data_IF_887303522322
#
_entry.id   IF_887303522322
#
_cell.length_a   1.000
_cell.length_b   1.000
_cell.length_c   1.000
_cell.angle_alpha   90.00
_cell.angle_beta   90.00
_cell.angle_gamma   90.00
#
_symmetry.space_group_name_H-M   'P 1'
#
loop_
_entity.id
_entity.type
_entity.pdbx_description
1 polymer ?
#
# COMPACT_ATOMS: atom_id res chain seq x y z
N UNK A 1 -48.39 22.35 -5.84
CA UNK A 1 -47.71 21.54 -5.00
C UNK A 1 -47.69 20.16 -5.19
N UNK A 2 -48.87 19.68 -5.02
CA UNK A 2 -49.25 18.33 -4.85
C UNK A 2 -49.21 17.16 -6.16
N UNK A 3 -48.96 17.82 -7.31
CA UNK A 3 -48.90 16.88 -8.66
C UNK A 3 -47.14 16.99 -8.74
N UNK A 4 -46.44 17.87 -8.29
CA UNK A 4 -45.13 17.71 -8.09
C UNK A 4 -44.62 16.56 -7.02
N UNK A 5 -45.31 16.38 -6.16
CA UNK A 5 -44.89 14.93 -5.13
C UNK A 5 -45.56 13.61 -5.99
N UNK A 6 -46.19 13.60 -6.70
CA UNK A 6 -47.72 12.17 -6.96
C UNK A 6 -46.13 11.73 -8.02
N UNK A 7 -45.77 12.59 -9.09
CA UNK A 7 -44.99 12.66 -10.13
C UNK A 7 -43.24 11.90 -9.38
N UNK A 8 -42.91 12.15 -8.37
CA UNK A 8 -41.95 11.61 -7.58
C UNK A 8 -42.36 10.36 -6.84
N UNK A 9 -43.27 10.07 -6.80
CA UNK A 9 -43.41 9.00 -6.11
C UNK A 9 -44.04 7.91 -7.17
N UNK A 10 -43.90 7.48 -8.04
CA UNK A 10 -43.89 6.97 -9.24
C UNK A 10 -42.38 6.27 -9.34
N UNK A 11 -41.85 7.15 -9.37
CA UNK A 11 -40.30 6.92 -9.52
C UNK A 11 -39.48 6.47 -8.35
N UNK A 12 -40.35 5.92 -7.36
CA UNK A 12 -39.47 5.13 -6.39
C UNK A 12 -39.82 4.27 -6.01
N UNK A 13 -38.83 3.52 -5.43
CA UNK A 13 -39.21 2.00 -5.05
C UNK A 13 -38.76 1.70 -3.23
N UNK A 14 -40.26 1.13 -2.30
CA UNK A 14 -39.65 1.21 -1.02
C UNK A 14 -38.47 -0.30 -0.98
N UNK A 15 -37.62 0.21 -0.59
CA UNK A 15 -36.82 -0.93 0.37
C UNK A 15 -37.47 -2.02 1.79
N UNK A 16 -37.95 -2.79 1.81
CA UNK A 16 -38.46 -3.64 2.92
C UNK A 16 -37.38 -4.90 3.32
N UNK A 17 -36.26 -4.68 4.23
CA UNK A 17 -35.79 -6.12 4.64
C UNK A 17 -36.44 -7.36 5.79
N UNK A 18 -36.20 -8.17 5.56
CA UNK A 18 -36.88 -9.39 6.32
C UNK A 18 -35.96 -9.42 7.48
N UNK A 19 -36.11 -9.04 8.70
CA UNK A 19 -34.88 -8.76 9.93
C UNK A 19 -35.56 -10.14 11.10
N UNK A 20 -34.57 -11.06 11.30
CA UNK A 20 -34.34 -12.34 12.56
C UNK A 20 -33.20 -11.72 13.41
N UNK A 21 -34.27 -11.81 14.72
CA UNK A 21 -33.03 -11.84 15.88
C UNK A 21 -33.32 -13.09 16.27
N UNK A 22 -31.84 -13.48 16.61
CA UNK A 22 -32.00 -15.02 17.01
C UNK A 22 -31.17 -14.84 18.66
N UNK A 23 -31.54 -15.60 19.27
CA UNK A 23 -31.00 -15.64 20.72
C UNK A 23 -30.19 -16.07 20.72
N UNK A 24 -28.60 -16.25 21.16
CA UNK A 24 -27.69 -17.57 21.38
C UNK A 24 -26.95 -17.49 22.69
N UNK A 25 -27.32 -18.66 23.54
CA UNK A 25 -26.95 -18.88 24.50
C UNK A 25 -25.65 -18.84 24.99
N UNK A 26 -25.03 -17.88 25.76
CA UNK A 26 -23.67 -17.64 25.88
C UNK A 26 -22.67 -19.25 26.72
N UNK A 27 -23.63 -19.63 27.29
CA UNK A 27 -23.05 -21.26 27.75
C UNK A 27 -22.92 -22.05 27.27
N UNK A 28 -24.20 -22.50 26.15
CA UNK A 28 -23.78 -23.37 25.47
C UNK A 28 -23.51 -23.02 24.20
N UNK A 29 -23.44 -21.91 23.68
CA UNK A 29 -23.50 -21.55 22.25
C UNK A 29 -24.48 -21.55 21.21
N UNK A 30 -25.54 -22.67 21.86
CA UNK A 30 -27.20 -22.92 20.98
C UNK A 30 -27.71 -21.86 20.36
N UNK A 31 -28.60 -21.57 19.57
CA UNK A 31 -29.38 -21.09 18.83
C UNK A 31 -31.14 -21.53 19.63
N UNK A 32 -30.89 -20.49 20.48
CA UNK A 32 -32.64 -20.32 20.65
C UNK A 32 -33.62 -19.61 19.70
N UNK A 33 -33.89 -21.04 18.54
CA UNK A 33 -34.43 -21.00 17.85
C UNK A 33 -36.29 -20.42 18.07
N UNK A 34 -36.82 -20.85 19.30
CA UNK A 34 -37.79 -20.63 20.28
C UNK A 34 -37.97 -19.36 20.44
N UNK A 35 -37.26 -18.58 20.49
CA UNK A 35 -37.34 -17.14 21.08
C UNK A 35 -36.97 -16.11 19.91
N UNK A 36 -36.59 -16.90 18.73
CA UNK A 36 -36.69 -15.89 17.30
C UNK A 36 -37.31 -15.36 16.84
N UNK A 37 -36.95 -13.86 16.53
CA UNK A 37 -38.65 -13.22 15.82
C UNK A 37 -38.04 -12.65 14.90
N UNK A 38 -38.93 -12.69 13.89
CA UNK A 38 -39.00 -12.37 12.48
C UNK A 38 -39.36 -11.27 11.74
N UNK A 39 -39.54 -10.11 11.09
CA UNK A 39 -40.56 -9.19 11.20
C UNK A 39 -39.53 -8.49 10.00
N UNK A 40 -40.50 -7.73 9.05
CA UNK A 40 -40.51 -6.54 8.28
C UNK A 40 -40.27 -5.62 8.03
N UNK A 41 -38.68 -4.77 7.97
CA UNK A 41 -38.34 -3.83 8.79
C UNK A 41 -38.25 -2.54 7.05
N UNK A 42 -38.95 -1.58 7.15
CA UNK A 42 -39.13 -1.01 6.31
C UNK A 42 -37.62 -0.06 6.45
N UNK A 43 -37.24 0.24 5.29
CA UNK A 43 -35.89 0.69 5.12
C UNK A 43 -35.92 2.17 4.46
N UNK A 44 -36.52 2.56 4.13
CA UNK A 44 -36.76 3.58 3.03
C UNK A 44 -36.70 3.65 1.75
N UNK A 45 -36.68 4.73 0.93
CA UNK A 45 -37.11 4.77 -0.34
C UNK A 45 -35.85 4.76 -1.14
N UNK A 46 -35.64 4.42 -2.40
CA UNK A 46 -34.34 4.29 -3.34
C UNK A 46 -35.60 4.79 -4.34
N UNK A 47 -34.84 5.80 -5.20
CA UNK A 47 -34.97 7.11 -6.72
C UNK A 47 -35.08 5.53 -7.65
N UNK A 48 -35.85 5.52 -8.20
CA UNK A 48 -35.25 4.52 -9.92
C UNK A 48 -34.82 5.66 -10.53
N UNK A 49 -34.17 4.74 -11.59
CA UNK A 49 -33.37 5.59 -12.96
C UNK A 49 -35.07 5.35 -13.69
N UNK A 50 -35.41 6.80 -14.43
CA UNK A 50 -36.44 6.63 -15.55
C UNK A 50 -35.95 6.07 -16.89
N UNK A 51 -36.70 5.21 -18.07
CA UNK A 51 -36.07 4.93 -19.57
C UNK A 51 -35.18 5.76 -20.08
N UNK A 52 -35.33 7.38 -19.67
CA UNK A 52 -33.95 7.77 -20.43
C UNK A 52 -33.07 8.08 -19.58
N UNK A 53 -32.62 7.81 -18.48
CA UNK A 53 -31.31 7.31 -17.53
C UNK A 53 -31.69 8.58 -16.72
N UNK A 54 -32.84 9.36 -16.82
CA UNK A 54 -32.86 10.63 -15.18
C UNK A 54 -33.40 9.88 -14.02
N UNK A 55 -33.55 11.15 -13.00
CA UNK A 55 -33.77 10.67 -12.07
C UNK A 55 -34.93 11.68 -11.50
N UNK A 56 -36.31 11.29 -11.40
CA UNK A 56 -37.47 12.39 -10.63
C UNK A 56 -37.02 12.69 -8.93
N UNK A 57 -37.14 13.82 -8.52
CA UNK A 57 -35.79 13.86 -7.13
C UNK A 57 -37.41 15.46 -6.94
N UNK A 58 -37.65 15.79 -6.12
CA UNK A 58 -38.53 16.67 -5.61
C UNK A 58 -39.62 17.14 -7.02
N UNK A 59 -39.78 16.10 -7.56
CA UNK A 59 -40.86 16.83 -8.78
C UNK A 59 -40.37 17.39 -9.71
N UNK A 60 -38.76 17.34 -9.61
CA UNK A 60 -37.64 18.01 -10.44
C UNK A 60 -36.80 16.51 -11.63
N UNK A 61 -36.32 16.89 -12.89
CA UNK A 61 -35.80 16.23 -13.46
C UNK A 61 -33.80 16.02 -13.30
N UNK A 62 -33.31 15.17 -12.64
CA UNK A 62 -32.03 15.50 -11.98
C UNK A 62 -31.33 14.68 -13.05
N UNK A 63 -29.92 14.52 -13.79
CA UNK A 63 -28.78 13.56 -14.23
C UNK A 63 -27.75 13.05 -13.04
N UNK A 64 -27.58 12.08 -12.55
CA UNK A 64 -26.50 11.89 -12.03
C UNK A 64 -25.16 12.02 -12.67
N UNK A 65 -23.91 12.86 -12.90
CA UNK A 65 -22.87 12.73 -13.92
C UNK A 65 -21.84 11.61 -13.46
N UNK A 66 -21.43 11.03 -14.27
CA UNK A 66 -20.05 9.88 -13.72
C UNK A 66 -19.02 10.39 -13.71
N UNK A 67 -18.25 9.69 -12.63
CA UNK A 67 -17.31 10.00 -12.08
C UNK A 67 -16.07 9.81 -12.50
N UNK A 68 -15.18 10.56 -12.85
CA UNK A 68 -13.53 10.21 -13.17
C UNK A 68 -12.82 10.37 -12.06
N UNK A 69 -12.13 9.20 -11.31
CA UNK A 69 -11.56 9.07 -10.31
C UNK A 69 -10.10 8.12 -10.88
N UNK A 70 -9.34 8.35 -9.69
CA UNK A 70 -8.19 7.27 -10.01
C UNK A 70 -8.29 6.04 -9.80
N UNK A 71 -8.03 5.04 -10.36
CA UNK A 71 -8.53 3.95 -10.03
C UNK A 71 -7.86 3.39 -9.20
N UNK A 72 -8.11 2.48 -7.98
CA UNK A 72 -8.24 1.55 -7.24
C UNK A 72 -6.87 0.58 -7.89
N UNK A 73 -5.61 0.14 -6.99
CA UNK A 73 -4.27 -0.13 -7.40
C UNK A 73 -3.25 0.05 -7.23
N UNK A 74 -2.09 0.15 -7.95
CA UNK A 74 -0.46 0.46 -7.65
C UNK A 74 -0.44 1.28 -8.45
N UNK A 75 0.02 2.72 -7.75
CA UNK A 75 0.94 3.74 -8.55
C UNK A 75 2.08 4.34 -8.26
N UNK A 76 3.13 4.17 -9.06
CA UNK A 76 4.02 4.84 -9.02
C UNK A 76 4.14 6.09 -9.79
N UNK A 77 5.22 7.13 -8.90
CA UNK A 77 5.06 8.46 -9.16
C UNK A 77 6.16 9.53 -8.99
N UNK A 78 6.52 10.26 -9.03
CA UNK A 78 8.05 11.08 -8.80
C UNK A 78 7.31 12.88 -8.55
N UNK A 79 7.97 13.92 -7.62
CA UNK A 79 7.47 14.70 -7.36
C UNK A 79 8.02 16.04 -8.90
N UNK A 80 8.65 15.26 -9.58
CA UNK A 80 9.27 16.06 -10.74
C UNK A 80 10.38 16.95 -10.28
N UNK A 81 11.06 16.87 -9.20
CA UNK A 81 11.92 17.42 -8.50
C UNK A 81 11.67 18.76 -8.06
N UNK A 82 10.19 18.87 -7.85
CA UNK A 82 9.49 20.74 -6.91
C UNK A 82 9.63 20.86 -5.67
N UNK A 83 9.90 19.26 -4.50
CA UNK A 83 9.98 19.28 -3.18
C UNK A 83 10.53 19.97 -2.68
N UNK A 84 11.82 19.70 -3.57
CA UNK A 84 13.31 19.90 -2.55
C UNK A 84 14.53 20.77 -3.54
N UNK A 85 14.74 21.53 -2.70
CA UNK A 85 15.64 22.82 -3.33
C UNK A 85 16.95 22.27 -4.44
N UNK A 86 17.55 20.76 -4.09
CA UNK A 86 18.42 20.36 -5.36
C UNK A 86 17.88 20.03 -6.48
N UNK A 87 16.58 19.94 -6.90
CA UNK A 87 15.81 19.28 -8.21
C UNK A 87 15.97 17.77 -7.71
N UNK A 88 16.36 16.88 -7.17
CA UNK A 88 16.50 15.61 -7.01
C UNK A 88 15.16 15.06 -7.01
N UNK A 89 14.94 13.77 -8.25
CA UNK A 89 13.45 13.23 -7.63
C UNK A 89 13.30 12.42 -6.66
N UNK A 90 12.32 12.66 -6.09
CA UNK A 90 11.52 11.92 -4.81
C UNK A 90 10.19 11.03 -5.77
N UNK A 91 10.60 9.48 -5.31
CA UNK A 91 10.25 8.54 -5.77
C UNK A 91 9.10 8.43 -4.97
N UNK A 92 7.84 7.83 -5.62
CA UNK A 92 6.63 7.74 -4.04
C UNK A 92 5.94 6.58 -5.38
N UNK A 93 5.52 5.41 -4.04
CA UNK A 93 4.50 4.81 -4.52
C UNK A 93 3.32 4.78 -3.94
N UNK A 94 1.78 4.43 -4.29
CA UNK A 94 0.60 4.68 -3.66
C UNK A 94 -0.54 3.43 -3.97
N UNK A 95 -0.52 2.63 -2.79
CA UNK A 95 -2.01 1.54 -3.19
C UNK A 95 -2.83 2.36 -2.63
N UNK A 96 -3.72 2.36 -3.61
CA UNK A 96 -4.93 2.75 -3.55
C UNK A 96 -6.09 1.50 -3.30
N UNK A 97 -7.16 1.49 -2.25
CA UNK A 97 -8.16 0.68 -2.05
C UNK A 97 -9.20 0.84 -3.13
N UNK A 98 -10.39 0.17 -3.09
CA UNK A 98 -11.31 0.84 -3.71
C UNK A 98 -12.44 1.43 -2.10
N UNK A 99 -11.68 0.35 -1.19
CA UNK A 99 -12.22 0.63 0.41
C UNK A 99 -10.84 0.17 1.57
N UNK A 100 -10.92 1.11 2.29
CA UNK A 100 -10.05 1.24 3.34
C UNK A 100 -8.97 1.75 3.17
N UNK A 101 -7.50 2.05 4.05
CA UNK A 101 -6.76 3.05 4.21
C UNK A 101 -5.81 2.43 2.91
N UNK A 102 -5.53 4.00 2.75
CA UNK A 102 -4.27 3.99 1.58
C UNK A 102 -2.92 4.28 2.40
N UNK A 103 -2.18 3.41 1.05
CA UNK A 103 -0.38 2.95 1.81
C UNK A 103 -0.01 3.99 1.11
N UNK A 104 0.48 4.89 1.34
CA UNK A 104 1.92 5.22 0.20
C UNK A 104 3.29 5.03 1.05
N UNK A 105 4.19 5.15 -0.22
CA UNK A 105 5.71 5.02 -0.03
C UNK A 105 6.32 6.00 -0.41
N UNK A 106 7.51 6.50 0.27
CA UNK A 106 7.46 7.45 -0.49
C UNK A 106 9.50 7.81 0.09
N UNK A 107 10.34 8.41 -0.83
CA UNK A 107 11.57 8.61 -0.88
C UNK A 107 12.01 9.88 0.05
N UNK A 108 12.94 9.55 0.70
CA UNK A 108 13.17 11.19 1.71
C UNK A 108 14.23 11.42 0.60
N UNK A 109 14.84 13.01 0.43
CA UNK A 109 15.67 13.88 0.15
C UNK A 109 17.22 12.91 0.73
N UNK A 110 17.44 12.05 1.86
CA UNK A 110 18.26 11.58 2.25
C UNK A 110 18.57 10.17 1.45
N UNK A 111 17.44 9.96 0.16
CA UNK A 111 17.53 8.22 0.08
C UNK A 111 16.30 7.50 1.42
N UNK A 112 16.18 7.43 2.07
CA UNK A 112 15.35 6.86 3.11
C UNK A 112 14.10 6.50 2.92
N UNK A 113 13.24 5.24 2.91
CA UNK A 113 12.09 5.27 2.53
C UNK A 113 10.57 4.79 3.88
N UNK A 114 10.02 5.58 3.48
CA UNK A 114 9.15 6.21 4.43
C UNK A 114 8.00 5.34 4.08
N UNK A 115 6.88 5.39 5.15
CA UNK A 115 5.76 5.04 4.70
C UNK A 115 4.41 5.80 5.01
N UNK A 116 3.32 6.44 4.62
CA UNK A 116 2.38 6.84 5.40
C UNK A 116 0.69 5.84 4.92
N UNK A 117 -0.07 5.87 6.27
CA UNK A 117 -1.20 5.32 6.06
C UNK A 117 -1.59 6.82 6.57
N UNK A 118 -2.99 6.60 5.33
CA UNK A 118 -4.05 7.57 5.57
C UNK A 118 -3.84 9.12 5.41
N UNK A 119 -2.37 9.29 4.71
CA UNK A 119 -2.05 10.71 5.11
C UNK A 119 -1.51 11.39 6.26
N UNK A 120 -1.28 10.54 6.95
CA UNK A 120 -1.19 10.47 8.52
C UNK A 120 0.83 10.95 8.37
N UNK A 121 1.33 11.45 9.86
CA UNK A 121 2.90 11.26 10.58
C UNK A 121 3.65 10.31 9.16
N UNK A 122 4.69 10.36 8.45
CA UNK A 122 5.67 9.18 8.11
C UNK A 122 6.49 8.47 8.85
N UNK A 123 6.38 6.88 8.74
CA UNK A 123 7.16 6.37 9.39
C UNK A 123 8.09 5.70 8.50
N UNK A 124 9.12 5.16 9.17
CA UNK A 124 10.02 4.34 8.20
C UNK A 124 9.57 3.09 7.79
N UNK A 125 9.64 2.87 6.60
CA UNK A 125 9.09 1.52 6.12
C UNK A 125 9.49 0.43 6.71
N UNK A 126 10.55 0.06 7.19
CA UNK A 126 11.11 -0.86 7.92
C UNK A 126 9.79 -1.02 9.26
N UNK A 127 9.45 0.25 9.64
CA UNK A 127 8.78 -0.87 10.74
C UNK A 127 7.70 -1.10 10.56
N UNK A 128 6.88 -0.73 9.41
CA UNK A 128 5.84 -1.57 8.48
C UNK A 128 5.95 -3.27 8.48
N UNK A 129 7.27 -3.50 7.75
CA UNK A 129 7.88 -4.68 7.46
C UNK A 129 8.06 -5.53 8.91
N UNK A 130 8.54 -4.65 9.80
CA UNK A 130 8.52 -5.34 11.16
C UNK A 130 7.80 -5.88 11.72
N UNK A 131 6.43 -5.15 11.76
CA UNK A 131 4.81 -5.13 12.17
C UNK A 131 4.35 -6.16 11.39
N UNK A 132 4.78 -6.64 10.22
CA UNK A 132 4.30 -8.01 9.49
C UNK A 132 4.98 -9.20 9.82
N UNK A 133 5.88 -8.87 10.34
CA UNK A 133 6.85 -10.02 11.23
C UNK A 133 8.44 -10.50 10.51
N UNK A 134 8.54 -9.26 10.14
CA UNK A 134 10.60 -9.78 9.27
C UNK A 134 11.32 -9.58 10.02
N UNK A 135 12.14 -10.18 10.56
CA UNK A 135 13.41 -10.30 11.09
C UNK A 135 14.67 -8.66 10.46
N UNK A 136 15.30 -8.10 11.07
CA UNK A 136 15.90 -7.41 10.20
C UNK A 136 17.13 -8.17 9.42
N UNK A 137 17.32 -9.53 10.24
CA UNK A 137 17.99 -10.09 8.73
C UNK A 137 16.96 -10.79 7.16
N UNK A 138 15.82 -11.09 8.05
CA UNK A 138 15.16 -11.57 6.64
C UNK A 138 14.99 -10.10 5.80
N UNK A 139 14.76 -9.02 6.26
CA UNK A 139 14.73 -7.96 5.35
C UNK A 139 15.65 -7.91 5.17
N UNK A 140 16.54 -7.52 4.98
CA UNK A 140 18.36 -7.55 4.42
C UNK A 140 18.37 -8.59 3.31
N UNK A 141 18.18 -9.72 3.21
CA UNK A 141 17.92 -11.15 2.60
C UNK A 141 17.35 -11.12 1.23
N UNK A 142 15.76 -10.46 1.59
CA UNK A 142 14.79 -10.24 0.88
C UNK A 142 14.70 -9.12 -0.33
N UNK A 143 16.02 -7.93 0.01
CA UNK A 143 16.38 -6.87 -0.87
C UNK A 143 17.69 -6.79 -0.94
N UNK A 144 18.40 -7.78 -0.24
CA UNK A 144 19.78 -7.57 -1.12
C UNK A 144 20.55 -8.85 -1.60
N UNK A 145 21.33 -9.20 -2.42
CA UNK A 145 22.04 -10.27 -2.40
C UNK A 145 23.56 -10.06 -1.72
N UNK A 146 23.54 -11.15 -1.34
CA UNK A 146 24.86 -11.67 -0.53
C UNK A 146 26.41 -11.61 -1.26
N UNK A 147 27.47 -11.44 -0.46
CA UNK A 147 28.70 -11.55 -1.63
C UNK A 147 29.40 -11.80 -0.19
N UNK A 148 30.09 -13.18 -0.40
CA UNK A 148 30.98 -13.74 0.55
C UNK A 148 32.88 -13.19 0.75
N UNK A 149 33.03 -12.96 1.43
CA UNK A 149 34.24 -12.49 2.06
C UNK A 149 34.82 -13.60 2.83
N UNK A 150 36.48 -13.84 2.07
CA UNK A 150 36.96 -14.83 3.42
C UNK A 150 37.67 -14.23 4.12
N UNK A 151 38.40 -14.22 5.37
CA UNK A 151 38.95 -13.71 6.08
C UNK A 151 40.13 -14.76 6.77
N UNK A 152 41.42 -14.24 5.74
CA UNK A 152 42.14 -15.39 6.52
C UNK A 152 43.13 -14.29 7.64
N UNK A 153 44.54 -14.61 8.24
CA UNK A 153 45.07 -13.81 9.07
C UNK A 153 45.37 -12.47 8.54
N UNK A 154 46.09 -12.92 6.91
CA UNK A 154 47.04 -11.69 6.47
C UNK A 154 46.34 -11.15 5.32
N UNK A 155 44.97 -12.28 4.57
CA UNK A 155 44.86 -12.32 3.58
C UNK A 155 43.11 -11.92 3.49
N UNK A 156 42.86 -11.23 2.62
CA UNK A 156 41.29 -11.17 2.55
C UNK A 156 41.22 -11.75 1.05
N UNK A 157 39.94 -12.71 0.73
CA UNK A 157 40.05 -12.96 -0.72
C UNK A 157 37.91 -12.58 -1.05
N UNK A 158 37.76 -12.38 -2.05
CA UNK A 158 36.28 -12.40 -2.39
C UNK A 158 35.84 -13.42 -3.24
N UNK A 159 35.37 -14.00 -3.20
CA UNK A 159 34.21 -15.15 -3.65
C UNK A 159 33.35 -14.39 -5.14
N UNK A 160 34.27 -15.10 -6.09
CA UNK A 160 34.09 -14.52 -7.54
C UNK A 160 33.36 -14.80 -7.77
N UNK A 161 32.04 -14.14 -7.94
CA UNK A 161 30.44 -13.69 -8.77
C UNK A 161 30.99 -12.94 -9.93
N UNK A 162 31.26 -13.53 -10.99
CA UNK A 162 31.69 -12.75 -12.80
C UNK A 162 30.54 -11.94 -12.58
N UNK A 163 29.10 -11.84 -13.24
CA UNK A 163 28.21 -10.95 -13.36
C UNK A 163 28.62 -9.44 -12.52
N UNK A 164 28.70 -9.81 -11.44
CA UNK A 164 28.81 -8.41 -10.52
C UNK A 164 29.80 -7.82 -10.66
N UNK A 165 30.86 -8.10 -10.94
CA UNK A 165 32.22 -7.54 -11.47
C UNK A 165 32.40 -6.79 -12.76
N UNK A 166 31.51 -6.30 -13.83
CA UNK A 166 31.74 -5.83 -14.76
C UNK A 166 31.21 -4.42 -14.04
N UNK A 167 32.26 -3.61 -15.04
CA UNK A 167 32.39 -1.68 -14.76
C UNK A 167 33.03 -2.02 -13.23
N UNK A 168 33.01 -2.78 -12.47
CA UNK A 168 33.45 -2.35 -11.11
C UNK A 168 35.33 -2.14 -11.19
N UNK A 169 35.81 -1.79 -10.72
CA UNK A 169 37.64 -1.26 -10.50
C UNK A 169 38.22 -2.65 -9.89
N UNK A 170 38.95 -3.21 -10.84
CA UNK A 170 39.91 -4.02 -9.70
C UNK A 170 40.82 -4.17 -8.71
N UNK A 171 40.47 -4.50 -7.71
CA UNK A 171 40.84 -4.38 -6.29
C UNK A 171 42.84 -4.88 -6.70
N UNK A 172 42.52 -5.61 -7.07
CA UNK A 172 44.16 -6.28 -7.24
C UNK A 172 44.39 -7.06 -8.82
N UNK A 173 45.55 -7.63 -8.98
CA UNK A 173 46.04 -8.26 -10.11
C UNK A 173 45.33 -9.29 -10.07
N UNK A 174 44.60 -9.29 -11.25
CA UNK A 174 43.84 -10.88 -11.56
C UNK A 174 44.56 -11.93 -12.39
N UNK A 175 45.54 -12.56 -11.80
CA UNK A 175 46.30 -13.87 -12.46
C UNK A 175 45.07 -14.66 -12.80
N UNK A 176 45.11 -15.01 -14.23
CA UNK A 176 44.82 -16.58 -14.85
C UNK A 176 45.69 -17.37 -15.29
N UNK A 177 45.22 -18.54 -15.58
CA UNK A 177 46.26 -19.89 -16.65
C UNK A 177 47.43 -19.04 -17.04
N UNK A 178 47.14 -17.96 -17.27
CA UNK A 178 48.20 -17.80 -18.59
C UNK A 178 49.10 -16.37 -18.38
N UNK A 179 48.56 -15.96 -17.38
CA UNK A 179 49.10 -14.35 -16.72
C UNK A 179 48.27 -13.59 -16.07
N UNK A 180 48.81 -12.10 -16.54
CA UNK A 180 47.90 -11.02 -15.81
C UNK A 180 46.73 -11.04 -16.79
N UNK A 181 45.56 -11.38 -16.27
CA UNK A 181 44.22 -10.69 -17.27
C UNK A 181 43.50 -9.61 -16.62
N UNK A 182 43.62 -9.05 -15.73
CA UNK A 182 43.79 -7.65 -15.15
C UNK A 182 44.95 -7.11 -14.63
N UNK A 183 45.28 -5.60 -14.48
CA UNK A 183 46.41 -5.35 -13.66
C UNK A 183 45.07 -4.14 -12.73
N UNK A 184 45.56 -4.25 -11.41
CA UNK A 184 45.00 -3.68 -10.35
C UNK A 184 44.48 -1.98 -10.41
N UNK A 185 43.88 -1.35 -10.46
CA UNK A 185 43.35 -0.22 -10.75
C UNK A 185 42.26 0.09 -12.13
N UNK A 186 42.47 -1.48 -12.96
CA UNK A 186 41.50 -1.04 -14.42
C UNK A 186 40.03 -1.33 -14.31
N UNK A 187 39.70 -0.73 -14.86
CA UNK A 187 37.85 -1.46 -14.98
C UNK A 187 37.65 -2.61 -15.69
N UNK A 188 36.93 -3.49 -15.20
CA UNK A 188 36.83 -4.97 -15.33
C UNK A 188 35.72 -4.75 -16.71
N UNK A 189 36.29 -5.14 -17.99
CA UNK A 189 34.94 -5.65 -18.94
C UNK A 189 34.32 -7.01 -19.27
N UNK A 190 33.36 -6.71 -20.05
CA UNK A 190 32.64 -7.92 -20.38
C UNK A 190 33.72 -9.02 -20.63
N UNK A 191 34.51 -8.45 -21.70
CA UNK A 191 35.78 -9.52 -22.16
C UNK A 191 36.42 -10.39 -21.48
N UNK A 192 37.23 -9.18 -19.94
CA UNK A 192 37.87 -9.94 -19.11
C UNK A 192 37.45 -10.80 -18.14
N UNK A 193 35.40 -10.29 -17.89
CA UNK A 193 34.88 -11.99 -17.65
C UNK A 193 34.98 -13.12 -18.02
N UNK A 194 34.57 -12.90 -19.32
CA UNK A 194 34.47 -14.71 -20.21
C UNK A 194 36.31 -14.98 -19.60
N UNK A 195 37.19 -14.22 -19.67
CA UNK A 195 38.32 -14.76 -19.42
C UNK A 195 38.73 -15.83 -17.69
N UNK A 196 37.67 -14.47 -16.74
CA UNK A 196 37.81 -14.82 -15.67
C UNK A 196 36.96 -16.19 -15.42
N UNK A 197 35.84 -16.62 -15.95
CA UNK A 197 35.09 -17.57 -16.14
C UNK A 197 35.58 -18.98 -16.54
N UNK A 198 36.55 -18.79 -17.92
CA UNK A 198 37.16 -19.81 -18.53
C UNK A 198 39.14 -20.16 -17.59
N UNK A 199 39.21 -19.61 -16.86
CA UNK A 199 40.28 -19.40 -15.95
C UNK A 199 39.81 -20.25 -14.85
N UNK A 200 38.21 -20.65 -14.84
CA UNK A 200 38.02 -20.99 -13.12
C UNK A 200 38.26 -20.38 -11.74
N UNK A 201 38.10 -19.13 -11.88
CA UNK A 201 38.63 -18.21 -10.86
C UNK A 201 37.72 -18.42 -9.75
N UNK A 202 37.94 -18.59 -8.24
CA UNK A 202 36.34 -18.81 -7.90
C UNK A 202 36.98 -17.83 -6.28
N UNK A 203 38.50 -17.29 -6.73
CA UNK A 203 38.41 -16.19 -4.97
C UNK A 203 39.47 -15.07 -6.32
N UNK A 204 39.28 -14.08 -5.45
CA UNK A 204 39.99 -13.00 -5.77
C UNK A 204 40.36 -12.26 -4.40
N UNK A 205 42.14 -12.31 -4.53
CA UNK A 205 42.48 -10.98 -3.49
C UNK A 205 42.38 -10.07 -3.51
N UNK A 206 42.21 -9.50 -2.35
CA UNK A 206 41.08 -7.92 -2.06
C UNK A 206 42.49 -7.14 -0.84
N UNK A 207 42.80 -5.79 -1.03
CA UNK A 207 43.16 -5.35 0.35
C UNK A 207 41.99 -5.11 1.19
N UNK A 208 42.87 -5.08 2.56
CA UNK A 208 42.10 -4.57 3.96
C UNK A 208 41.25 -3.27 3.78
N UNK A 209 41.55 -2.70 2.86
CA UNK A 209 40.96 -0.98 2.49
C UNK A 209 39.25 -1.74 1.85
N UNK A 210 39.19 -2.52 1.10
CA UNK A 210 38.15 -2.95 0.76
C UNK A 210 36.99 -3.53 1.27
N UNK A 211 37.34 -3.88 2.47
CA UNK A 211 36.22 -4.27 3.44
C UNK A 211 35.33 -3.21 3.78
N UNK A 212 36.61 -2.16 3.98
CA UNK A 212 35.97 -1.36 5.04
C UNK A 212 34.34 -0.76 4.41
N UNK A 213 33.46 0.11 5.21
CA UNK A 213 32.07 0.34 4.45
C UNK A 213 31.06 -0.51 4.48
N UNK A 214 31.66 -1.71 3.86
CA UNK A 214 30.48 -2.84 3.83
C UNK A 214 29.88 -3.38 4.48
N UNK A 215 28.52 -3.71 4.38
CA UNK A 215 27.78 -4.32 5.49
C UNK A 215 27.46 -5.61 5.64
N UNK A 216 27.78 -5.97 6.89
CA UNK A 216 27.08 -7.43 7.36
C UNK A 216 25.81 -7.63 7.17
N UNK A 217 25.63 -8.93 6.10
CA UNK A 217 24.51 -9.54 5.35
C UNK A 217 23.70 -10.22 6.97
N UNK A 218 24.60 -10.92 7.63
CA UNK A 218 23.73 -11.93 8.74
C UNK A 218 24.61 -11.70 10.16
N UNK A 219 23.44 -12.17 11.51
CA UNK A 219 23.60 -11.54 12.17
C UNK A 219 25.20 -12.61 13.20
N UNK A 220 26.11 -12.40 13.22
CA UNK A 220 27.29 -13.10 13.92
C UNK A 220 27.14 -13.65 15.19
N UNK A 221 26.92 -14.60 15.41
CA UNK A 221 26.93 -15.78 16.54
C UNK A 221 28.59 -15.89 16.68
N UNK A 222 28.82 -15.43 18.25
CA UNK A 222 30.00 -16.20 18.55
C UNK A 222 30.16 -17.74 18.94
N UNK A 223 30.52 -18.43 18.17
CA UNK A 223 30.44 -19.74 18.42
C UNK A 223 31.23 -20.43 19.94
N UNK A 224 31.55 -19.59 21.12
CA UNK A 224 31.50 -20.00 22.27
C UNK A 224 31.05 -19.37 23.12
N UNK A 225 30.25 -18.19 23.30
CA UNK A 225 28.91 -18.24 23.72
C UNK A 225 27.45 -18.17 23.76
N UNK A 226 27.60 -18.50 22.41
CA UNK A 226 26.29 -18.11 21.84
C UNK A 226 25.24 -17.44 21.55
N UNK A 227 26.29 -16.51 21.34
CA UNK A 227 25.32 -14.45 22.11
C UNK A 227 25.99 -14.30 20.63
N UNK A 228 25.15 -13.07 20.06
CA UNK A 228 24.94 -12.35 18.88
C UNK A 228 26.39 -11.27 19.37
N UNK A 229 27.36 -11.79 18.43
CA UNK A 229 28.80 -10.44 18.49
C UNK A 229 28.57 -9.51 17.69
N UNK A 230 28.30 -9.29 16.60
CA UNK A 230 27.73 -8.49 15.85
C UNK A 230 26.20 -8.92 15.10
N UNK A 231 25.90 -7.75 15.60
CA UNK A 231 24.20 -7.34 14.16
C UNK A 231 24.43 -7.72 13.04
N UNK A 232 23.44 -7.79 12.28
CA UNK A 232 23.19 -7.70 10.81
C UNK A 232 22.74 -5.84 10.87
N UNK A 233 23.21 -5.02 9.03
CA UNK A 233 23.20 -4.46 8.88
C UNK A 233 24.61 -3.32 9.51
N UNK A 234 25.88 -3.82 10.14
CA UNK A 234 26.75 -3.40 10.93
C UNK A 234 27.55 -3.06 9.67
N UNK A 235 28.53 -1.85 9.47
CA UNK A 235 28.80 -1.45 8.81
C UNK A 235 30.54 -2.28 9.49
N UNK A 236 31.34 -2.51 8.44
CA UNK A 236 32.85 -2.89 8.58
C UNK A 236 33.77 -1.83 9.27
N UNK A 237 34.00 -1.86 10.10
CA UNK A 237 35.39 -0.66 10.46
C UNK A 237 36.50 -1.69 11.02
N UNK A 238 37.05 -0.69 11.55
CA UNK A 238 38.61 -1.53 12.26
C UNK A 238 38.41 -2.67 13.30
N UNK A 239 37.28 -1.61 13.88
CA UNK A 239 36.88 -2.25 15.64
C UNK A 239 36.01 -3.89 15.04
N UNK A 240 34.97 -3.54 14.24
CA UNK A 240 34.43 -4.80 13.95
C UNK A 240 35.49 -6.06 12.86
N UNK A 241 36.44 -5.51 12.29
CA UNK A 241 37.72 -6.26 11.85
C UNK A 241 38.49 -7.09 12.65
N UNK A 242 38.78 -6.26 13.93
CA UNK A 242 39.19 -6.73 15.01
C UNK A 242 38.85 -8.06 15.28
N UNK A 243 37.14 -7.97 15.86
CA UNK A 243 36.17 -8.75 16.47
C UNK A 243 35.60 -9.99 15.73
N UNK A 244 36.14 -9.95 14.05
CA UNK A 244 35.78 -10.95 12.95
C UNK A 244 37.41 -11.54 13.24
N UNK A 245 38.16 -11.30 13.25
CA UNK A 245 39.80 -11.93 13.42
C UNK A 245 39.56 -12.58 14.99
N UNK A 246 39.15 -12.05 15.66
CA UNK A 246 38.80 -12.44 17.25
C UNK A 246 38.13 -14.29 17.59
N UNK A 247 37.16 -13.84 16.72
CA UNK A 247 35.92 -14.57 16.43
C UNK A 247 37.07 -16.18 15.62
N UNK A 248 38.36 -16.05 14.75
CA UNK A 248 38.52 -16.93 14.05
C UNK A 248 37.50 -17.39 12.72
N UNK A 249 36.24 -16.47 12.13
CA UNK A 249 35.59 -16.39 11.15
C UNK A 249 36.55 -16.77 9.87
N UNK A 250 36.04 -17.63 9.12
CA UNK A 250 36.36 -17.94 7.68
C UNK A 250 35.90 -16.99 6.62
N UNK A 251 34.42 -17.10 6.77
CA UNK A 251 34.12 -16.57 5.59
C UNK A 251 33.02 -15.87 6.34
N UNK A 252 32.75 -14.61 5.76
CA UNK A 252 31.89 -13.33 5.97
C UNK A 252 30.63 -12.92 5.00
N UNK A 253 29.49 -13.15 5.16
CA UNK A 253 28.91 -12.71 4.37
C UNK A 253 28.31 -11.20 4.09
N UNK A 254 28.66 -10.28 3.27
CA UNK A 254 28.08 -8.72 3.19
C UNK A 254 27.39 -8.38 2.19
N UNK A 255 26.34 -7.48 2.23
CA UNK A 255 25.15 -7.09 1.34
C UNK A 255 26.42 -6.50 0.19
N UNK A 256 25.53 -6.90 -0.95
CA UNK A 256 25.95 -6.30 -2.07
C UNK A 256 25.22 -4.68 -2.53
N UNK A 257 26.01 -4.13 -2.02
CA UNK A 257 25.30 -2.77 -2.74
C UNK A 257 26.20 -1.98 -3.57
N UNK A 258 25.53 -1.73 -4.58
CA UNK A 258 26.04 -1.11 -5.70
C UNK A 258 25.14 0.52 -6.02
N UNK A 259 26.01 1.44 -5.82
CA UNK A 259 25.29 2.79 -5.94
C UNK A 259 24.51 3.21 -7.50
N UNK A 260 24.52 2.19 -8.39
CA UNK A 260 24.14 2.53 -9.89
C UNK A 260 23.11 1.12 -10.20
N UNK A 261 23.27 -0.12 -9.26
CA UNK A 261 22.26 -1.18 -9.59
C UNK A 261 21.12 -1.66 -8.26
N UNK A 262 21.95 -1.56 -7.32
CA UNK A 262 21.37 -1.98 -5.74
C UNK A 262 21.82 -0.76 -4.87
N UNK A 263 21.50 0.41 -4.02
CA UNK A 263 21.25 1.50 -3.75
C UNK A 263 21.43 1.02 -2.04
N UNK A 264 21.82 1.55 -1.09
CA UNK A 264 21.58 1.02 0.36
C UNK A 264 20.65 1.73 0.74
N UNK A 265 19.84 2.15 0.44
CA UNK A 265 17.98 2.63 1.01
C UNK A 265 17.58 1.66 1.75
N UNK A 266 17.70 0.24 1.81
CA UNK A 266 16.69 -0.25 3.04
C UNK A 266 17.62 -0.15 4.40
N UNK A 267 19.14 -0.67 4.34
CA UNK A 267 19.77 -0.88 4.94
C UNK A 267 19.82 0.29 5.66
N UNK A 268 20.04 1.53 5.40
CA UNK A 268 20.17 2.54 5.68
C UNK A 268 18.90 3.11 6.20
N UNK A 269 17.81 2.72 6.16
CA UNK A 269 16.30 3.11 6.60
C UNK A 269 16.08 2.05 7.88
N UNK A 270 16.82 0.87 7.85
CA UNK A 270 17.26 0.13 8.83
C UNK A 270 18.04 0.63 9.71
N UNK A 271 18.94 0.95 9.35
CA UNK A 271 20.05 1.53 10.92
C UNK A 271 19.30 3.10 11.64
N UNK A 272 18.45 4.00 10.31
CA UNK A 272 17.93 5.04 11.03
C UNK A 272 16.41 4.62 11.95
N UNK A 273 16.16 3.26 11.74
CA UNK A 273 14.82 2.61 12.40
C UNK A 273 14.75 2.78 14.11
N UNK A 274 14.42 2.93 14.90
CA UNK A 274 14.26 2.54 16.51
C UNK A 274 13.99 1.76 16.83
N UNK A 275 12.78 0.87 16.16
CA UNK A 275 12.27 -0.23 16.31
C UNK A 275 13.09 -1.61 16.11
N UNK A 276 13.06 -2.37 17.40
CA UNK A 276 13.63 -3.95 17.32
C UNK A 276 13.08 -4.82 17.09
N UNK A 277 11.62 -5.20 17.51
CA UNK A 277 10.65 -5.85 17.26
C UNK A 277 9.32 -5.58 16.75
N UNK A 278 8.31 -6.47 16.10
CA UNK A 278 7.41 -6.54 15.58
C UNK A 278 6.22 -5.75 16.86
N UNK A 279 6.38 -5.87 18.03
CA UNK A 279 5.21 -5.62 19.39
C UNK A 279 6.33 -3.86 19.37
N UNK A 280 6.97 -4.02 19.63
CA UNK A 280 6.98 -2.35 19.18
C UNK A 280 7.05 -1.19 17.66
N UNK A 281 7.06 -2.12 16.67
CA UNK A 281 6.82 -2.01 15.39
C UNK A 281 5.29 -1.46 15.05
N UNK A 282 4.38 -2.32 16.04
CA UNK A 282 3.02 -2.78 16.03
C UNK A 282 2.54 -1.05 16.91
N UNK A 283 3.28 -1.33 18.13
CA UNK A 283 2.90 -0.33 18.95
C UNK A 283 3.45 1.27 18.34
N UNK A 284 3.91 1.62 17.72
CA UNK A 284 4.43 2.68 16.89
C UNK A 284 3.59 2.91 15.97
N UNK A 285 2.93 2.21 15.22
CA UNK A 285 2.23 2.16 14.14
C UNK A 285 0.78 2.62 15.47
N UNK A 286 0.45 2.18 15.80
CA UNK A 286 -0.83 2.40 16.65
C UNK A 286 -0.49 3.91 17.38
N UNK A 287 0.24 4.00 17.94
CA UNK A 287 0.49 5.57 18.46
C UNK A 287 0.18 6.50 17.37
N UNK A 288 0.91 6.03 16.06
CA UNK A 288 0.32 7.11 15.06
C UNK A 288 -0.91 7.70 14.43
N UNK A 289 -1.69 6.27 14.74
CA UNK A 289 -3.38 6.06 14.35
C UNK A 289 -3.81 6.44 15.15
N UNK A 290 -3.61 6.24 16.80
CA UNK A 290 -4.40 6.64 17.67
C UNK A 290 -3.48 7.69 18.93
N UNK A 291 -3.28 8.79 18.73
CA UNK A 291 -2.49 9.27 19.41
C UNK A 291 -2.99 9.75 20.62
N UNK A 292 -2.30 9.30 22.03
CA UNK A 292 -2.78 9.94 22.76
C UNK A 292 -3.67 8.47 23.93
N UNK A 293 -3.93 7.55 23.17
CA UNK A 293 -4.15 5.68 23.65
C UNK A 293 -2.99 4.96 23.89
N UNK A 294 -2.86 4.68 25.00
CA UNK A 294 -1.66 3.53 25.18
C UNK A 294 -1.93 2.36 24.62
N UNK A 295 -0.69 1.74 23.87
CA UNK A 295 -1.12 0.63 23.02
C UNK A 295 -0.84 -0.36 23.97
N UNK A 296 -1.62 -1.28 23.35
CA UNK A 296 -1.95 -2.77 24.13
C UNK A 296 -1.43 -3.56 22.96
N UNK A 297 -1.16 -4.87 23.22
CA UNK A 297 -0.50 -5.79 22.12
C UNK A 297 -1.84 -6.44 21.26
N UNK A 298 -2.87 -6.65 22.12
CA UNK A 298 -3.96 -6.99 21.58
C UNK A 298 -4.60 -6.19 20.38
N UNK A 299 -4.98 -4.90 20.96
CA UNK A 299 -5.44 -3.51 20.38
C UNK A 299 -4.51 -3.34 19.35
N UNK A 300 -3.47 -3.01 19.11
CA UNK A 300 -2.17 -2.88 18.15
C UNK A 300 -1.79 -4.14 17.17
N UNK A 301 -2.50 -5.16 17.85
CA UNK A 301 -2.41 -6.31 16.71
C UNK A 301 -3.70 -6.18 15.86
N UNK A 302 -4.83 -5.88 16.41
CA UNK A 302 -6.02 -6.12 15.45
C UNK A 302 -6.44 -4.86 14.90
N UNK A 303 -5.92 -3.97 15.47
CA UNK A 303 -5.62 -2.18 14.81
C UNK A 303 -5.35 -2.66 13.48
N UNK A 304 -3.78 -3.16 13.47
CA UNK A 304 -2.93 -3.64 12.36
C UNK A 304 -3.50 -4.47 11.42
N UNK A 305 -4.46 -5.65 11.74
CA UNK A 305 -5.26 -7.05 10.91
C UNK A 305 -6.18 -5.74 10.23
N UNK A 306 -6.89 -4.96 11.01
CA UNK A 306 -8.14 -4.42 10.11
C UNK A 306 -7.31 -3.29 9.41
N UNK A 307 -5.99 -2.64 8.78
CA UNK A 307 -5.84 -1.99 8.37
C UNK A 307 -5.93 -2.33 6.83
N UNK A 308 -5.56 -3.53 6.95
CA UNK A 308 -5.06 -4.01 5.89
C UNK A 308 -5.48 -5.27 5.32
N UNK A 309 -5.82 -6.26 6.04
CA UNK A 309 -5.98 -7.90 6.38
C UNK A 309 -7.09 -8.44 6.22
N UNK A 310 -8.03 -7.18 6.95
CA UNK A 310 -9.51 -7.78 7.18
C UNK A 310 -10.53 -7.49 6.22
N UNK A 311 -10.93 -8.30 5.30
CA UNK A 311 -11.30 -8.02 4.59
C UNK A 311 -13.36 -7.31 4.61
N UNK A 312 -14.13 -7.25 5.76
CA UNK A 312 -14.69 -6.41 6.29
C UNK A 312 -14.42 -4.79 5.97
N UNK A 313 -13.04 -4.63 6.44
CA UNK A 313 -12.90 -3.18 6.17
C UNK A 313 -11.77 -2.23 5.10
N UNK A 314 -11.51 -3.42 4.48
CA UNK A 314 -10.22 -2.95 3.29
C UNK A 314 -10.47 -3.97 2.21
N UNK A 315 -10.65 -3.49 1.04
CA UNK A 315 -11.09 -4.04 -0.33
C UNK A 315 -10.09 -3.08 -1.86
N UNK A 316 -9.66 -4.70 -2.37
CA UNK A 316 -8.83 -3.27 -3.52
C UNK A 316 -9.66 -3.72 -4.68
N UNK A 317 -11.35 -4.41 -4.38
CA UNK A 317 -12.01 -4.76 -5.47
C UNK A 317 -10.78 -5.85 -6.70
N UNK A 318 -11.83 -6.18 -7.79
CA UNK A 318 -11.62 -7.24 -8.76
C UNK A 318 -10.71 -6.21 -9.86
N UNK A 319 -10.96 -4.92 -9.88
CA UNK A 319 -10.48 -4.09 -11.02
C UNK A 319 -9.03 -3.42 -10.27
N UNK A 320 -8.97 -3.37 -9.20
CA UNK A 320 -7.49 -2.53 -8.45
C UNK A 320 -6.86 -3.95 -8.21
N UNK A 321 -7.41 -5.27 -7.80
CA UNK A 321 -6.19 -6.20 -7.64
C UNK A 321 -5.42 -6.71 -9.16
N UNK A 322 -6.46 -6.90 -9.91
CA UNK A 322 -6.25 -7.01 -11.29
C UNK A 322 -4.81 -5.95 -11.86
N UNK A 323 -5.29 -4.94 -11.70
CA UNK A 323 -4.44 -4.04 -12.06
C UNK A 323 -3.21 -3.73 -10.53
N UNK A 324 -3.08 -3.94 -9.91
CA UNK A 324 -2.03 -4.41 -8.60
C UNK A 324 -1.25 -5.43 -9.45
N UNK A 325 -1.75 -6.93 -9.92
CA UNK A 325 -0.84 -7.93 -10.09
C UNK A 325 -0.06 -7.04 -11.55
N UNK A 326 -1.10 -6.76 -12.43
CA UNK A 326 -0.28 -6.42 -13.49
C UNK A 326 0.67 -5.47 -13.72
N UNK A 327 1.12 -4.44 -12.18
CA UNK A 327 1.57 -3.65 -12.42
C UNK A 327 3.20 -4.15 -11.78
N UNK A 328 2.83 -4.80 -10.44
CA UNK A 328 4.22 -5.54 -10.64
C UNK A 328 4.64 -7.31 -11.40
N UNK A 329 3.92 -7.30 -12.45
CA UNK A 329 4.40 -8.39 -13.85
C UNK A 329 3.61 -9.73 -13.30
N UNK A 330 2.93 -10.01 -12.36
CA UNK A 330 2.27 -11.42 -11.93
C UNK A 330 1.33 -11.50 -12.99
N UNK A 331 1.81 -13.32 -13.38
CA UNK A 331 1.21 -14.02 -14.46
C UNK A 331 -0.84 -13.74 -13.96
N UNK A 332 -1.02 -14.47 -12.51
CA UNK A 332 -1.99 -14.12 -11.93
C UNK A 332 -2.76 -12.94 -11.85
N UNK A 333 -3.71 -12.62 -12.63
CA UNK A 333 -4.71 -11.51 -12.78
C UNK A 333 -5.68 -10.79 -11.43
N UNK A 334 -6.18 -12.07 -11.22
CA UNK A 334 -6.51 -12.37 -10.19
C UNK A 334 -6.32 -12.79 -8.57
N UNK A 335 -7.23 -12.22 -7.63
CA UNK A 335 -6.65 -12.65 -6.40
C UNK A 335 -8.00 -12.02 -5.41
N UNK A 336 -6.99 -12.36 -4.02
CA UNK A 336 -8.12 -11.21 -2.70
C UNK A 336 -7.94 -9.69 -2.79
N UNK A 337 -9.24 -9.49 -2.12
CA UNK A 337 -9.33 -7.98 -2.13
C UNK A 337 -8.61 -7.54 -1.15
N UNK A 338 -7.88 -8.22 -0.38
CA UNK A 338 -6.88 -7.50 1.04
C UNK A 338 -5.59 -7.77 0.51
N UNK A 339 -4.54 -6.70 1.01
CA UNK A 339 -3.04 -7.49 0.47
C UNK A 339 -2.79 -8.18 1.71
N UNK A 340 -1.69 -9.13 1.20
CA UNK A 340 -0.77 -10.05 1.45
C UNK A 340 0.71 -9.44 2.13
N UNK A 341 1.27 -10.20 2.80
CA UNK A 341 2.76 -9.57 3.14
C UNK A 341 3.75 -9.46 1.89
N UNK A 342 3.61 -10.24 1.38
CA UNK A 342 3.94 -10.36 -0.02
C UNK A 342 3.95 -9.10 -0.91
N UNK A 343 2.91 -8.75 -1.17
CA UNK A 343 2.35 -7.29 -2.30
C UNK A 343 2.99 -6.31 -1.54
N UNK A 344 2.72 -6.10 0.23
CA UNK A 344 3.83 -5.20 0.63
C UNK A 344 5.59 -4.92 0.51
N UNK A 345 5.91 -6.19 0.64
CA UNK A 345 6.63 -6.68 0.00
C UNK A 345 7.42 -6.28 -1.62
N UNK A 346 6.94 -6.50 -2.19
CA UNK A 346 7.02 -6.28 -3.64
C UNK A 346 6.81 -5.09 -4.44
N UNK A 347 5.78 -4.28 -3.17
CA UNK A 347 5.52 -2.93 -3.52
C UNK A 347 7.06 -2.23 -3.34
N UNK A 348 7.52 -1.96 -2.33
CA UNK A 348 8.85 -1.88 -2.03
C UNK A 348 10.10 -2.49 -2.89
N UNK A 349 9.72 -3.47 -3.18
CA UNK A 349 11.14 -3.73 -4.27
C UNK A 349 11.16 -3.41 -5.50
N UNK A 350 9.66 -2.84 -6.33
CA UNK A 350 9.52 -2.28 -7.58
C UNK A 350 9.40 -0.84 -7.02
N UNK A 351 9.52 0.03 -5.85
CA UNK A 351 9.91 1.71 -5.79
C UNK A 351 11.56 1.29 -5.77
N UNK A 352 12.27 0.45 -4.95
CA UNK A 352 13.67 0.29 -5.10
C UNK A 352 14.05 0.11 -6.28
N UNK A 353 13.75 -0.53 -7.03
CA UNK A 353 14.26 -0.56 -8.47
C UNK A 353 13.74 0.19 -9.72
N UNK A 354 12.96 0.95 -9.38
CA UNK A 354 12.34 2.69 -9.85
C UNK A 354 13.24 3.46 -9.93
N UNK A 355 13.65 4.08 -8.26
CA UNK A 355 14.63 4.74 -8.09
C UNK A 355 15.87 4.12 -8.57
N UNK A 356 16.58 2.65 -8.31
CA UNK A 356 17.88 2.27 -9.69
C UNK A 356 17.62 2.39 -10.79
N UNK A 357 16.60 3.39 -11.52
CA UNK A 357 16.58 3.22 -12.87
C UNK A 357 16.12 1.85 -13.52
N UNK A 358 15.76 0.97 -13.12
CA UNK A 358 15.32 -0.42 -13.56
C UNK A 358 14.17 -0.38 -14.46
N UNK A 359 13.30 -0.03 -13.47
CA UNK A 359 12.07 0.91 -13.75
C UNK A 359 11.07 1.69 -14.07
N UNK A 360 10.21 2.52 -14.68
CA UNK A 360 9.61 3.49 -14.85
C UNK A 360 8.62 3.95 -14.15
N UNK A 361 8.42 5.07 -13.46
CA UNK A 361 7.07 5.34 -12.87
C UNK A 361 6.08 5.35 -14.15
N UNK A 362 4.56 5.57 -13.52
CA UNK A 362 3.35 5.42 -13.96
C UNK A 362 3.00 6.94 -14.39
N UNK A 363 1.95 7.28 -15.04
CA UNK A 363 1.67 8.70 -15.65
C UNK A 363 0.42 8.16 -14.82
N UNK A 364 0.42 9.21 -14.00
CA UNK A 364 -0.95 9.00 -13.32
C UNK A 364 -2.46 9.92 -14.10
N UNK A 365 -2.08 11.05 -15.39
CA UNK A 365 -2.90 11.47 -15.76
C UNK A 365 -3.54 10.52 -17.35
N UNK A 366 -3.01 9.31 -17.33
CA UNK A 366 -3.04 8.73 -18.50
C UNK A 366 -4.39 7.77 -18.08
N UNK A 367 -5.75 7.95 -19.19
CA UNK A 367 -7.08 7.34 -19.08
C UNK A 367 -7.17 5.80 -18.55
N UNK A 368 -5.75 5.11 -19.15
CA UNK A 368 -5.65 3.81 -18.34
C UNK A 368 -5.42 3.56 -16.65
N UNK A 369 -5.18 4.77 -15.98
CA UNK A 369 -4.87 5.34 -14.83
C UNK A 369 -6.09 5.20 -14.10
N UNK A 370 -6.55 6.14 -14.48
CA UNK A 370 -8.20 6.42 -14.25
C UNK A 370 -9.17 5.95 -14.74
N UNK A 371 -10.31 5.82 -13.62
CA UNK A 371 -11.73 4.67 -13.79
C UNK A 371 -13.16 6.13 -13.96
N UNK A 372 -13.93 5.19 -14.74
CA UNK A 372 -15.39 5.91 -14.32
C UNK A 372 -16.07 5.80 -13.55
N UNK A 373 -16.50 5.93 -12.50
CA UNK A 373 -17.24 5.41 -11.42
C UNK A 373 -19.02 5.65 -11.85
N UNK A 374 -19.69 4.64 -12.55
CA UNK A 374 -20.89 5.24 -12.90
C UNK A 374 -22.02 5.21 -11.65
N UNK A 375 -23.27 5.60 -12.09
CA UNK A 375 -24.29 6.00 -11.28
C UNK A 375 -24.64 4.65 -9.87
N UNK A 376 -24.67 3.52 -10.43
CA UNK A 376 -24.93 2.75 -9.38
C UNK A 376 -24.05 2.48 -8.65
N UNK A 377 -22.64 2.48 -8.79
CA UNK A 377 -21.87 2.39 -7.84
C UNK A 377 -21.77 3.46 -6.74
N UNK A 378 -21.97 4.97 -7.19
CA UNK A 378 -21.83 5.72 -6.16
C UNK A 378 -23.42 5.65 -5.43
N UNK A 379 -24.23 5.27 -5.99
CA UNK A 379 -25.52 5.26 -4.85
C UNK A 379 -25.38 3.80 -4.16
N UNK A 380 -24.33 2.54 -4.33
CA UNK A 380 -24.47 1.70 -3.71
C UNK A 380 -23.25 2.18 -2.42
N UNK A 381 -22.44 2.63 -2.54
CA UNK A 381 -21.60 3.59 -1.88
C UNK A 381 -21.90 4.25 -1.08
N UNK A 382 -23.20 4.82 -1.03
CA UNK A 382 -24.06 5.59 0.04
C UNK A 382 -25.11 5.21 0.99
N UNK A 383 -25.64 3.90 -0.30
CA UNK A 383 -26.26 3.16 0.54
C UNK A 383 -25.37 2.21 1.97
N UNK A 384 -24.49 2.00 1.54
CA UNK A 384 -23.42 1.27 2.27
C UNK A 384 -22.91 1.99 3.57
N UNK A 385 -22.55 3.42 3.65
CA UNK A 385 -22.56 4.52 4.53
C UNK A 385 -23.80 4.43 4.97
N UNK A 386 -25.20 4.75 4.60
CA UNK A 386 -26.14 4.69 5.45
C UNK A 386 -26.14 3.20 6.85
N UNK A 387 -25.90 2.23 5.74
CA UNK A 387 -25.94 0.90 6.55
C UNK A 387 -25.12 0.83 7.73
N UNK A 388 -23.43 1.23 7.85
CA UNK A 388 -22.58 1.43 8.21
C UNK A 388 -23.20 2.26 9.65
N UNK A 389 -23.59 3.16 9.86
CA UNK A 389 -24.38 4.33 10.40
C UNK A 389 -25.83 3.27 11.39
N UNK A 390 -26.20 2.43 10.43
CA UNK A 390 -27.22 1.59 11.55
C UNK A 390 -26.82 0.16 11.99
N UNK A 391 -25.66 0.06 11.26
CA UNK A 391 -24.96 -1.04 11.80
C UNK A 391 -24.55 -0.75 13.20
N UNK A 392 -23.96 0.45 13.38
CA UNK A 392 -23.46 0.62 14.47
C UNK A 392 -24.54 1.55 15.72
N UNK A 393 -26.05 2.25 15.47
CA UNK A 393 -26.89 2.58 15.87
C UNK A 393 -27.35 1.29 16.84
N UNK A 394 -27.74 0.05 15.66
CA UNK A 394 -28.05 -1.19 16.19
C UNK A 394 -27.41 -1.73 17.63
N UNK A 395 -25.55 -1.90 17.17
CA UNK A 395 -24.84 -2.39 18.19
C UNK A 395 -25.02 -1.41 19.41
N UNK A 396 -24.95 -0.12 19.52
CA UNK A 396 -24.83 0.63 20.72
C UNK A 396 -26.51 0.42 21.39
N UNK A 397 -27.89 0.31 20.76
CA UNK A 397 -29.02 -0.45 21.33
C UNK A 397 -28.93 -1.73 22.09
N UNK A 398 -28.62 -2.59 21.04
CA UNK A 398 -28.19 -3.74 21.62
C UNK A 398 -27.29 -4.07 23.14
N UNK A 399 -26.27 -2.88 23.32
CA UNK A 399 -25.65 -3.26 24.37
C UNK A 399 -26.01 -3.03 25.73
N UNK A 400 -27.27 -1.84 24.97
CA UNK A 400 -28.07 -1.34 26.28
C UNK A 400 -29.01 -1.60 27.19
N UNK A 401 -29.54 -2.62 25.63
CA UNK A 401 -30.94 -2.94 26.33
C UNK A 401 -31.28 -3.87 26.88
N UNK A 402 -31.90 -4.16 27.55
CA UNK A 402 -32.32 -6.11 27.90
C UNK A 402 -32.90 -6.46 26.66
N UNK A 403 -31.69 -7.59 26.20
CA UNK A 403 -32.55 -8.07 24.68
C UNK A 403 -33.77 -8.79 25.00
N UNK A 404 -33.95 -8.95 25.76
CA UNK A 404 -35.72 -10.37 25.50
C UNK A 404 -37.14 -9.56 25.31
N UNK A 405 -37.13 -8.41 25.23
CA UNK A 405 -38.10 -7.81 24.84
C UNK A 405 -38.28 -7.00 23.70
N UNK A 406 -37.05 -6.77 22.95
CA UNK A 406 -36.87 -5.81 21.84
C UNK A 406 -37.23 -6.94 20.21
N UNK A 407 -38.40 -5.87 19.37
CA UNK A 407 -38.50 -6.50 18.27
C UNK A 407 -37.22 -6.29 17.48
N UNK A 408 -37.19 -7.05 15.89
CA UNK A 408 -36.14 -6.09 15.05
C UNK A 408 -36.46 -4.64 14.41
N UNK A 409 -37.91 -4.55 14.37
CA UNK A 409 -38.39 -2.71 14.06
C UNK A 409 -37.93 -1.76 14.96
N UNK A 410 -37.76 -2.07 16.92
CA UNK A 410 -37.45 -1.06 17.47
C UNK A 410 -35.99 -1.24 17.31
N UNK A 411 -35.08 -2.19 16.69
CA UNK A 411 -33.39 -2.02 16.84
C UNK A 411 -32.82 -1.52 15.66
N UNK A 412 -33.73 -1.32 14.50
CA UNK A 412 -33.32 -0.82 13.15
C UNK A 412 -33.91 0.19 12.97
N UNK A 413 -32.99 1.91 12.18
CA UNK A 413 -33.68 3.02 12.16
C UNK A 413 -33.60 2.91 11.35
N UNK A 414 -34.03 3.18 9.69
CA UNK A 414 -33.70 3.14 8.35
C UNK A 414 -33.96 4.75 8.26
N UNK A 415 -33.63 6.21 9.22
CA UNK A 415 -33.50 7.24 8.64
C UNK A 415 -31.83 7.54 8.47
N UNK A 416 -31.31 7.00 9.12
CA UNK A 416 -29.76 7.17 8.21
C UNK A 416 -29.71 6.93 6.94
N UNK A 417 -29.76 6.11 6.29
CA UNK A 417 -29.84 5.51 4.75
C UNK A 417 -30.64 6.15 3.93
N UNK A 418 -31.94 6.67 4.38
CA UNK A 418 -32.78 7.36 3.81
C UNK A 418 -31.92 8.67 3.55
N UNK A 419 -31.63 9.54 4.65
CA UNK A 419 -30.48 10.29 4.73
C UNK A 419 -29.67 10.59 3.79
N UNK A 420 -28.71 9.66 3.68
CA UNK A 420 -27.53 9.58 2.54
C UNK A 420 -28.15 9.46 1.17
N UNK A 421 -28.75 8.70 0.83
CA UNK A 421 -29.50 8.95 -0.14
C UNK A 421 -30.24 10.34 -0.58
N UNK A 422 -31.03 10.79 0.14
CA UNK A 422 -31.59 12.07 0.03
C UNK A 422 -30.00 13.12 -0.05
N UNK A 423 -29.59 13.05 0.94
CA UNK A 423 -27.93 13.45 0.52
C UNK A 423 -27.92 13.40 -0.71
N UNK A 424 -27.22 12.65 -0.95
CA UNK A 424 -26.48 12.30 -2.49
C UNK A 424 -27.28 12.88 -3.96
N UNK A 425 -28.65 12.86 -4.07
CA UNK A 425 -29.70 13.03 -4.88
C UNK A 425 -29.58 14.21 -4.82
N UNK A 426 -29.68 15.16 -4.01
CA UNK A 426 -30.19 16.37 -3.60
C UNK A 426 -29.55 17.31 -3.62
N UNK A 427 -28.13 16.58 -2.80
CA UNK A 427 -27.02 18.00 -2.73
C UNK A 427 -25.69 17.46 -3.26
N UNK A 428 -25.59 16.53 -4.03
CA UNK A 428 -24.21 15.92 -4.15
C UNK A 428 -23.70 16.95 -5.43
N UNK A 429 -22.76 17.01 -5.77
CA UNK A 429 -21.91 18.02 -6.92
C UNK A 429 -22.31 17.20 -8.18
N UNK A 430 -22.53 15.72 -7.98
CA UNK A 430 -22.95 14.94 -9.67
C UNK A 430 -23.83 14.90 -9.50
N UNK A 431 -25.17 14.85 -8.74
CA UNK A 431 -26.28 14.97 -9.15
C UNK A 431 -26.86 16.27 -9.81
N UNK A 432 -27.25 16.98 -10.73
CA UNK A 432 -27.44 17.96 -11.36
C UNK A 432 -28.62 18.05 -12.01
N UNK A 433 -29.10 19.48 -12.15
CA UNK A 433 -31.13 19.84 -12.83
C UNK A 433 -30.25 19.12 -14.48
N UNK A 434 -31.36 18.56 -15.00
CA UNK A 434 -31.17 17.79 -16.30
C UNK A 434 -31.20 19.58 -16.99
N UNK A 435 -30.21 19.57 -18.16
CA UNK A 435 -30.50 20.60 -18.96
C UNK A 435 -31.32 20.19 -20.17
N UNK A 436 -32.68 20.95 -20.20
CA UNK A 436 -33.85 20.47 -21.12
C UNK A 436 -33.84 21.89 -22.06
N UNK A 437 -32.58 22.36 -22.94
CA UNK A 437 -32.92 23.39 -23.99
C UNK A 437 -33.38 22.97 -25.66
N UNK A 438 -32.66 21.82 -25.58
CA UNK A 438 -32.80 21.06 -27.08
C UNK A 438 -32.71 19.51 -25.90
N UNK A 439 -33.23 18.41 -27.05
CA UNK A 439 -32.57 17.01 -27.15
C UNK A 439 -31.13 16.61 -27.38
N UNK A 440 -30.68 17.35 -28.49
CA UNK A 440 -28.66 17.06 -27.97
C UNK A 440 -28.36 17.64 -26.89
N UNK A 441 -29.03 18.76 -26.03
CA UNK A 441 -28.20 18.86 -24.64
C UNK A 441 -28.49 18.06 -23.55
N UNK A 442 -29.34 17.11 -23.57
CA UNK A 442 -29.69 16.31 -22.65
C UNK A 442 -28.93 15.04 -23.23
N UNK A 443 -28.92 14.70 -23.76
CA UNK A 443 -28.16 13.41 -24.67
C UNK A 443 -26.45 13.87 -23.65
N UNK A 444 -26.15 15.33 -24.56
CA UNK A 444 -24.73 15.47 -23.55
C UNK A 444 -24.64 15.83 -22.37
N UNK A 445 -25.25 15.92 -21.39
CA UNK A 445 -25.50 15.98 -20.13
C UNK A 445 -25.22 14.85 -19.60
N UNK A 446 -26.15 13.32 -19.92
CA UNK A 446 -26.10 12.56 -19.69
C UNK A 446 -24.71 11.46 -19.70
N UNK A 447 -24.03 11.98 -20.96
CA UNK A 447 -23.17 11.45 -21.08
C UNK A 447 -21.75 11.81 -21.05
N UNK A 448 -21.75 13.24 -20.05
CA UNK A 448 -20.73 13.87 -19.17
C UNK A 448 -19.95 12.91 -18.42
N UNK A 449 -18.73 13.07 -18.24
CA UNK A 449 -17.84 12.82 -16.89
C UNK A 449 -17.22 13.49 -16.27
N UNK A 450 -17.59 13.92 -14.86
CA UNK A 450 -16.94 14.81 -14.32
C UNK A 450 -15.96 14.34 -13.05
N UNK A 451 -14.78 15.46 -12.99
CA UNK A 451 -13.22 14.83 -11.98
C UNK A 451 -13.80 15.04 -10.53
N UNK A 452 -15.24 15.59 -10.68
CA UNK A 452 -15.94 17.02 -9.35
C UNK A 452 -16.22 15.16 -8.47
N UNK A 453 -16.72 15.62 -7.30
CA UNK A 453 -17.35 15.15 -6.20
C UNK A 453 -16.83 14.07 -5.50
N UNK A 454 -17.38 13.78 -4.53
CA UNK A 454 -16.36 12.79 -3.49
C UNK A 454 -15.28 11.90 -3.23
N UNK A 455 -14.08 12.16 -3.02
CA UNK A 455 -12.73 11.28 -3.72
C UNK A 455 -12.28 11.72 -4.93
N UNK A 456 -13.17 12.89 -5.52
CA UNK A 456 -12.61 13.46 -6.61
C UNK A 456 -12.00 14.68 -6.53
N UNK A 457 -11.26 15.50 -7.44
CA UNK A 457 -10.86 16.66 -6.92
C UNK A 457 -11.80 18.00 -6.56
N UNK A 458 -11.55 18.78 -6.16
CA UNK A 458 -12.10 20.18 -5.57
C UNK A 458 -11.84 21.19 -6.43
N UNK A 459 -12.63 22.44 -6.90
CA UNK A 459 -12.20 23.87 -7.36
C UNK A 459 -10.98 24.31 -7.28
N UNK A 460 -10.69 24.55 -5.44
CA UNK A 460 -9.27 24.95 -4.93
C UNK A 460 -8.12 24.15 -5.21
N UNK A 461 -8.29 22.86 -5.53
CA UNK A 461 -6.93 21.69 -5.91
C UNK A 461 -6.87 22.05 -7.44
N UNK A 462 -7.76 22.16 -8.20
CA UNK A 462 -7.69 22.30 -9.80
C UNK A 462 -7.29 23.72 -9.90
N UNK A 463 -7.07 24.53 -8.88
CA UNK A 463 -7.49 26.30 -9.86
C UNK A 463 -8.31 26.52 -10.00
N UNK A 464 -7.84 28.06 -10.63
CA UNK A 464 -9.25 28.50 -11.28
C UNK A 464 -9.44 29.21 -12.45
N UNK A 465 -8.05 29.00 -13.14
CA UNK A 465 -8.03 29.13 -14.82
C UNK A 465 -7.79 27.94 -15.20
N UNK A 466 -8.63 27.95 -16.61
CA UNK A 466 -8.41 26.71 -17.67
C UNK A 466 -7.20 26.25 -17.61
N UNK A 467 -5.90 26.86 -17.48
CA UNK A 467 -5.07 26.17 -17.71
C UNK A 467 -4.28 25.25 -16.60
N UNK A 468 -4.87 25.80 -15.68
CA UNK A 468 -4.74 24.93 -13.99
C UNK A 468 -5.44 23.49 -14.23
N UNK A 469 -6.04 23.42 -15.03
CA UNK A 469 -6.45 21.84 -15.39
C UNK A 469 -6.02 21.32 -16.79
N UNK A 470 -5.81 19.68 -16.51
CA UNK A 470 -5.24 19.04 -16.78
C UNK A 470 -6.50 18.95 -18.54
N UNK A 471 -5.87 19.08 -20.01
CA UNK A 471 -6.81 18.96 -20.66
C UNK A 471 -7.60 17.15 -20.75
N UNK A 472 -6.89 16.35 -20.42
CA UNK A 472 -7.56 15.14 -19.84
C UNK A 472 -8.90 15.07 -18.97
#
# INVERSE_FOLDING_TARGET
LTRSSAASDVYKRQLIIRCRIIFIDKTTGEENLKSAREEEVYMGTIPLMTDHGTFVINGTERVVVSQLHRSPGLIFDHDRGKTHSSGKLLYSSRVIPYRGSWLDFEFDHKDLVYIRIDRRRKLYATILLRAIGYSSQEILEKFYEKETYLIGTNNYSLKVVPRRMVGKIAPSDIKGNQGVIIEAGKRITARHIRLIESSKIKTLEIPKESLFNQTIAEDIIDPSTGEIAITCNTQIDEDVLLKLQELKLKEVDVLYINELESGPYISDTLRSDTTSNSLEALAEIYRMMRPGEPPTKEAATLLFENLFFNSDKYDLSDVGRMKFNKRLGREELNGKGTLDNDDILEVIKTLVDIRNGKQNCDDIDHLGNRRIRSVGEMVANQVRVGLLRVERAVRERLNIAEAEELGPADLINAKPITAAINEFFGSSQLSQFMDQVNPLAEVTHKRRVSALGPGGLTRERAGFEVRDVHPS
#
